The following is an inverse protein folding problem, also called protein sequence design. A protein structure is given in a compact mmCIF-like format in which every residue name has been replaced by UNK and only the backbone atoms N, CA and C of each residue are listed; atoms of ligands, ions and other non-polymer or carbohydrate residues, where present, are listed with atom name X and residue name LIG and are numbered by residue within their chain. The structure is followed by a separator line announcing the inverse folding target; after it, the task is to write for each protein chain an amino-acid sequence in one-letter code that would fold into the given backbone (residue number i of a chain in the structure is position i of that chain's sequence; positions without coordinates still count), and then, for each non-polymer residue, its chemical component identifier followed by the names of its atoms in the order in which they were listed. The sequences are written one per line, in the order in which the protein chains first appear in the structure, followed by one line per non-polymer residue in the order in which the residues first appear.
data_IF_843597701751
#
_entry.id   IF_843597701751
#
_cell.length_a   1.000
_cell.length_b   1.000
_cell.length_c   1.000
_cell.angle_alpha   90.00
_cell.angle_beta   90.00
_cell.angle_gamma   90.00
#
_symmetry.space_group_name_H-M   'P 1'
#
loop_
_entity.id
_entity.type
_entity.pdbx_description
1 polymer ?
#
# COMPACT_ATOMS: atom_id res chain seq x y z
N UNK A 1 24.33 14.33 -31.40
CA UNK A 1 23.77 14.77 -29.72
C UNK A 1 22.74 14.17 -29.03
N UNK A 2 22.99 13.33 -27.68
CA UNK A 2 21.43 12.70 -27.65
C UNK A 2 20.84 13.93 -26.18
N UNK A 3 19.69 14.11 -26.57
CA UNK A 3 19.06 15.23 -25.92
C UNK A 3 19.24 14.72 -24.15
N UNK A 4 19.60 15.19 -22.42
CA UNK A 4 19.23 15.25 -21.57
C UNK A 4 18.14 14.15 -21.30
N UNK A 5 16.58 14.63 -22.08
CA UNK A 5 15.55 14.23 -22.08
C UNK A 5 16.01 12.04 -22.37
N UNK A 6 15.97 12.17 -24.00
CA UNK A 6 16.43 11.01 -24.78
C UNK A 6 18.08 9.66 -23.53
N UNK A 7 18.69 10.33 -22.76
CA UNK A 7 19.48 10.04 -21.55
C UNK A 7 19.21 9.68 -20.71
N UNK A 8 18.14 10.79 -19.61
CA UNK A 8 16.52 10.07 -19.15
C UNK A 8 15.91 9.30 -18.99
N UNK A 9 15.51 9.40 -20.09
CA UNK A 9 14.36 7.83 -20.96
C UNK A 9 14.92 6.69 -20.78
N UNK A 10 15.96 6.14 -21.64
CA UNK A 10 17.51 5.49 -21.34
C UNK A 10 17.45 4.71 -19.97
N UNK A 11 18.09 6.25 -19.40
CA UNK A 11 18.42 5.59 -18.04
C UNK A 11 17.18 5.07 -17.11
N UNK A 12 15.92 5.80 -17.38
CA UNK A 12 14.45 5.55 -16.58
C UNK A 12 14.17 3.82 -17.09
N UNK A 13 14.45 3.47 -18.45
CA UNK A 13 13.81 2.08 -19.24
C UNK A 13 14.93 1.06 -18.63
N UNK A 14 16.45 1.49 -18.75
CA UNK A 14 17.58 0.09 -18.33
C UNK A 14 17.09 0.23 -16.33
N UNK A 15 16.90 0.73 -15.69
CA UNK A 15 16.76 0.52 -14.92
C UNK A 15 15.05 -0.06 -14.21
N UNK A 16 13.98 0.04 -15.02
CA UNK A 16 12.86 -1.05 -15.05
C UNK A 16 13.43 -2.17 -15.33
N UNK A 17 14.16 -1.87 -15.69
CA UNK A 17 14.55 -3.61 -16.38
C UNK A 17 15.82 -4.41 -14.93
N UNK A 18 15.95 -3.07 -14.39
CA UNK A 18 16.51 -4.22 -13.45
C UNK A 18 15.92 -4.71 -11.94
N UNK A 19 16.16 -5.90 -11.52
CA UNK A 19 14.84 -7.27 -11.07
C UNK A 19 14.49 -6.31 -9.90
N UNK A 20 15.35 -5.52 -9.29
CA UNK A 20 14.84 -4.76 -8.03
C UNK A 20 13.70 -3.57 -8.23
N UNK A 21 14.09 -2.62 -9.08
CA UNK A 21 13.56 -1.87 -9.11
C UNK A 21 11.96 -2.50 -9.59
N UNK A 22 11.99 -3.50 -10.75
CA UNK A 22 10.92 -3.61 -11.20
C UNK A 22 9.91 -4.50 -9.86
N UNK A 23 10.47 -5.19 -8.59
CA UNK A 23 9.91 -5.61 -7.89
C UNK A 23 9.79 -4.57 -6.97
N UNK A 24 10.20 -3.31 -6.85
CA UNK A 24 9.40 -2.03 -5.92
C UNK A 24 8.48 -1.71 -6.52
N UNK A 25 8.60 -1.47 -7.89
CA UNK A 25 7.62 -0.80 -8.63
C UNK A 25 6.45 -1.89 -8.26
N UNK A 26 6.43 -3.08 -8.90
CA UNK A 26 5.34 -3.97 -8.09
C UNK A 26 4.54 -4.01 -6.99
N UNK A 27 5.49 -3.83 -5.68
CA UNK A 27 4.90 -3.62 -4.91
C UNK A 27 4.73 -2.31 -4.67
N UNK A 28 4.93 -1.06 -5.06
CA UNK A 28 4.23 0.04 -4.81
C UNK A 28 3.09 0.22 -5.37
N UNK A 29 2.62 -0.47 -6.48
CA UNK A 29 1.51 -0.43 -7.34
C UNK A 29 0.45 -0.84 -6.69
N UNK A 30 0.65 -2.57 -5.93
CA UNK A 30 0.23 -3.30 -4.66
C UNK A 30 -0.59 -2.75 -3.63
N UNK A 31 0.47 -2.00 -3.11
CA UNK A 31 0.66 -1.29 -1.50
C UNK A 31 -0.56 -0.40 -1.87
N UNK A 32 -0.45 0.62 -2.84
CA UNK A 32 -1.54 1.73 -3.52
C UNK A 32 -2.55 1.31 -3.58
N UNK A 33 -2.84 0.08 -4.00
CA UNK A 33 -3.78 -0.87 -4.70
C UNK A 33 -4.98 -0.92 -3.21
N UNK A 34 -3.59 -1.59 -2.65
CA UNK A 34 -3.95 -2.67 -0.98
C UNK A 34 -4.94 -0.44 -0.08
N UNK A 35 -3.90 0.35 -0.51
CA UNK A 35 -4.25 1.78 0.86
C UNK A 35 -5.88 2.12 -0.17
N UNK A 36 -6.30 2.02 -1.28
CA UNK A 36 -7.19 2.54 -1.87
C UNK A 36 -8.62 1.12 -1.23
N UNK A 37 -8.23 -0.01 -1.17
CA UNK A 37 -9.35 -1.32 -1.10
C UNK A 37 -9.65 -1.02 0.54
N UNK A 38 -8.26 -0.40 1.35
CA UNK A 38 -8.42 -0.32 2.69
C UNK A 38 -9.17 0.87 3.36
N UNK A 39 -8.76 2.28 2.70
CA UNK A 39 -9.67 3.38 2.43
C UNK A 39 -11.16 2.81 2.29
N UNK A 40 -11.46 2.59 1.17
CA UNK A 40 -13.03 1.89 1.17
C UNK A 40 -13.52 1.14 2.27
N UNK A 41 -12.52 0.04 2.89
CA UNK A 41 -13.53 -0.70 3.87
C UNK A 41 -13.77 0.13 4.56
N UNK A 42 -13.12 1.25 5.61
CA UNK A 42 -12.94 1.77 6.67
C UNK A 42 -14.23 2.87 6.40
N UNK A 43 -14.16 3.61 5.41
CA UNK A 43 -15.35 4.38 5.20
C UNK A 43 -16.50 3.82 4.70
N UNK A 44 -16.85 2.48 4.30
CA UNK A 44 -17.95 1.60 4.25
C UNK A 44 -18.60 1.51 5.92
N UNK A 45 -17.63 1.03 6.56
CA UNK A 45 -17.91 0.96 8.13
C UNK A 45 -18.76 1.98 8.81
N UNK A 46 -17.81 3.32 8.65
CA UNK A 46 -18.05 4.92 8.70
C UNK A 46 -19.82 4.71 8.27
N UNK A 47 -20.11 4.89 7.06
CA UNK A 47 -21.55 5.19 6.97
C UNK A 47 -22.60 4.77 7.58
N UNK A 48 -21.98 3.14 8.03
CA UNK A 48 -22.84 2.11 8.59
C UNK A 48 -23.05 2.60 10.27
N UNK A 49 -22.12 3.56 10.72
CA UNK A 49 -22.02 3.86 12.21
C UNK A 49 -22.89 5.00 12.53
N UNK A 50 -23.46 4.89 13.13
CA UNK A 50 -23.94 6.68 13.60
C UNK A 50 -23.04 7.02 15.40
N UNK A 51 -22.03 7.35 15.01
CA UNK A 51 -21.22 7.98 16.17
C UNK A 51 -22.30 9.34 16.29
N UNK A 52 -22.63 9.75 17.59
CA UNK A 52 -23.71 10.84 17.99
C UNK A 52 -22.07 11.35 19.16
N UNK A 53 -22.83 13.16 19.10
CA UNK A 53 -22.00 13.69 19.72
C UNK A 53 -21.15 13.71 20.85
N UNK A 54 -21.99 13.09 21.71
CA UNK A 54 -21.46 12.14 23.02
C UNK A 54 -20.60 11.23 22.99
N UNK A 55 -20.94 10.04 21.94
CA UNK A 55 -19.98 9.11 21.66
C UNK A 55 -18.32 9.97 20.90
N UNK A 56 -18.71 11.17 20.24
CA UNK A 56 -17.12 11.64 20.13
C UNK A 56 -16.57 12.68 21.64
N UNK A 57 -17.21 12.73 22.04
CA UNK A 57 -16.82 13.56 23.32
C UNK A 57 -16.25 12.67 24.35
N UNK A 58 -16.78 10.93 24.50
CA UNK A 58 -15.72 9.87 25.05
C UNK A 58 -14.74 9.60 24.33
N UNK A 59 -15.00 9.54 23.11
CA UNK A 59 -13.83 9.26 22.40
C UNK A 59 -12.72 10.13 22.35
N UNK A 60 -13.11 11.26 22.28
CA UNK A 60 -12.04 12.56 22.46
C UNK A 60 -11.45 12.45 24.19
N UNK A 61 -11.98 12.62 25.07
CA UNK A 61 -11.34 12.64 25.89
C UNK A 61 -10.57 11.30 26.70
N UNK A 62 -10.80 9.96 26.07
CA UNK A 62 -10.23 8.98 26.20
C UNK A 62 -8.45 8.67 25.31
N UNK A 63 -8.96 9.44 24.09
CA UNK A 63 -7.50 9.83 23.39
C UNK A 63 -6.50 10.66 23.96
N UNK A 64 -7.24 11.89 24.65
CA UNK A 64 -6.50 12.60 25.17
C UNK A 64 -5.41 12.11 26.48
N UNK A 65 -6.27 11.04 27.48
CA UNK A 65 -6.00 10.83 28.10
C UNK A 65 -4.79 9.24 28.02
N UNK A 66 -5.12 8.50 27.18
CA UNK A 66 -4.09 7.76 25.92
C UNK A 66 -2.89 8.53 25.62
N UNK A 67 -2.90 9.81 24.83
CA UNK A 67 -2.20 10.37 24.13
C UNK A 67 -1.34 11.65 24.73
N UNK A 68 -2.68 12.13 25.14
CA UNK A 68 -2.10 13.57 25.95
C UNK A 68 -2.66 14.94 24.93
N UNK A 69 -3.04 14.48 23.28
CA UNK A 69 -3.10 15.07 22.22
C UNK A 69 -5.08 15.73 22.53
N UNK A 70 -5.13 16.93 23.07
CA UNK A 70 -6.35 17.53 22.69
C UNK A 70 -6.98 17.17 21.18
N UNK A 71 -8.08 16.77 21.03
CA UNK A 71 -9.11 16.63 19.55
C UNK A 71 -10.50 17.39 20.56
N UNK A 72 -11.21 18.11 18.73
CA UNK A 72 -12.02 18.45 19.63
C UNK A 72 -13.06 17.15 18.88
N UNK A 73 -14.02 16.75 19.80
CA UNK A 73 -15.50 15.96 19.58
C UNK A 73 -15.58 15.95 18.13
N UNK A 74 -15.74 17.44 17.31
CA UNK A 74 -16.39 17.74 16.24
C UNK A 74 -15.63 16.50 14.98
N UNK A 75 -14.22 17.23 15.08
CA UNK A 75 -13.56 16.38 14.64
C UNK A 75 -13.33 14.57 14.00
N UNK A 76 -14.28 14.04 15.22
CA UNK A 76 -14.40 12.89 14.93
C UNK A 76 -15.74 12.03 14.73
N UNK A 77 -17.23 13.45 13.98
CA UNK A 77 -18.11 13.21 13.59
C UNK A 77 -17.66 13.43 12.13
N UNK A 78 -18.39 12.63 11.06
CA UNK A 78 -18.03 12.72 9.82
C UNK A 78 -19.42 13.36 9.25
N UNK A 79 -19.49 14.08 8.60
CA UNK A 79 -20.52 14.17 7.35
C UNK A 79 -20.99 12.81 6.08
N UNK A 80 -22.21 12.37 6.90
CA UNK A 80 -21.97 10.73 5.96
C UNK A 80 -22.31 11.14 3.92
N UNK A 81 -22.92 12.41 3.80
CA UNK A 81 -23.59 12.60 2.10
C UNK A 81 -21.78 12.48 2.13
N UNK A 82 -20.86 13.54 2.18
CA UNK A 82 -19.77 13.68 1.86
C UNK A 82 -19.33 12.46 1.91
N UNK A 83 -19.28 11.73 3.30
CA UNK A 83 -18.27 10.09 2.84
C UNK A 83 -19.00 9.06 2.03
N UNK A 84 -20.34 9.60 1.45
CA UNK A 84 -20.90 8.93 0.53
C UNK A 84 -20.20 9.25 -0.84
N UNK A 85 -19.89 10.61 -1.08
CA UNK A 85 -19.36 11.07 -2.06
C UNK A 85 -18.14 10.54 -2.44
N UNK A 86 -17.26 10.30 -1.27
CA UNK A 86 -15.68 9.99 -1.48
C UNK A 86 -15.70 9.12 -1.83
N UNK A 87 -16.84 7.86 -1.00
CA UNK A 87 -16.74 6.07 -1.54
C UNK A 87 -16.97 6.45 -2.74
N UNK A 88 -17.82 7.09 -3.59
CA UNK A 88 -18.06 6.60 -4.69
C UNK A 88 -16.83 6.86 -5.60
N UNK A 89 -16.25 8.01 -5.23
CA UNK A 89 -14.56 8.42 -5.99
C UNK A 89 -13.17 7.35 -5.46
N UNK A 90 -13.13 7.02 -4.73
CA UNK A 90 -12.82 5.92 -4.47
C UNK A 90 -12.65 4.41 -5.01
N UNK A 91 -14.15 4.30 -5.00
CA UNK A 91 -14.75 3.16 -5.57
C UNK A 91 -14.06 3.13 -7.13
N UNK A 92 -14.64 4.39 -7.70
CA UNK A 92 -14.66 4.15 -9.80
C UNK A 92 -12.66 4.56 -9.66
N UNK A 93 -11.92 5.09 -8.62
CA UNK A 93 -10.34 4.69 -8.75
C UNK A 93 -9.98 3.32 -8.81
N UNK A 94 -10.49 2.99 -7.35
CA UNK A 94 -10.28 1.26 -7.66
C UNK A 94 -10.68 0.01 -8.66
N UNK A 95 -12.09 0.64 -9.20
CA UNK A 95 -12.00 -0.08 -10.45
C UNK A 95 -11.34 0.27 -11.62
N UNK A 96 -11.09 1.60 -11.60
CA UNK A 96 -10.02 1.95 -13.03
C UNK A 96 -8.77 1.01 -12.49
N UNK A 97 -8.18 1.15 -11.42
CA UNK A 97 -6.98 0.77 -10.97
C UNK A 97 -7.17 -1.09 -11.49
N UNK A 98 -8.14 -1.62 -10.88
CA UNK A 98 -8.37 -3.22 -11.17
C UNK A 98 -8.19 -3.56 -13.10
N UNK A 99 -9.11 -2.33 -13.25
CA UNK A 99 -9.51 -2.98 -15.26
C UNK A 99 -7.94 -2.62 -15.38
N UNK A 100 -7.20 -1.80 -15.09
CA UNK A 100 -5.63 -2.10 -16.10
C UNK A 100 -4.88 -3.66 -15.69
N UNK A 101 -5.56 -4.52 -14.80
CA UNK A 101 -5.03 -5.92 -14.83
C UNK A 101 -5.57 -6.71 -15.94
N UNK A 102 -5.07 -7.51 -16.74
CA UNK A 102 -5.78 -8.50 -17.11
C UNK A 102 -6.85 -9.47 -16.19
N UNK A 103 -7.77 -10.73 -15.96
CA UNK A 103 -8.37 -11.07 -15.51
C UNK A 103 -7.91 -11.64 -14.59
N UNK A 104 -7.18 -12.77 -14.69
CA UNK A 104 -5.87 -13.83 -13.95
C UNK A 104 -4.95 -13.11 -12.91
N UNK A 105 -4.75 -11.91 -13.26
CA UNK A 105 -4.11 -10.99 -12.69
C UNK A 105 -5.09 -10.11 -11.36
N UNK A 106 -5.41 -9.81 -12.31
CA UNK A 106 -6.84 -8.72 -11.20
C UNK A 106 -7.11 -9.94 -10.24
N UNK A 107 -7.81 -10.96 -10.60
CA UNK A 107 -8.37 -12.08 -9.01
C UNK A 107 -6.93 -12.45 -8.30
N UNK A 108 -6.11 -11.97 -8.74
CA UNK A 108 -4.63 -12.10 -7.55
C UNK A 108 -4.65 -11.23 -6.71
N UNK A 109 -4.66 -9.99 -7.35
CA UNK A 109 -4.72 -8.52 -6.71
C UNK A 109 -5.85 -8.51 -6.14
N UNK A 110 -7.08 -8.91 -6.20
CA UNK A 110 -8.02 -9.28 -5.33
C UNK A 110 -7.58 -9.86 -4.44
N UNK A 111 -7.48 -11.30 -4.24
CA UNK A 111 -6.84 -11.78 -3.45
C UNK A 111 -5.61 -11.83 -2.32
N UNK A 112 -5.08 -11.20 -3.13
CA UNK A 112 -4.17 -10.53 -2.07
C UNK A 112 -4.58 -9.48 -0.86
N UNK A 113 -5.50 -8.37 -1.42
CA UNK A 113 -5.92 -7.13 -1.13
C UNK A 113 -6.90 -7.53 0.40
N UNK A 114 -7.72 -8.75 -0.24
CA UNK A 114 -8.57 -9.24 0.89
C UNK A 114 -7.34 -10.04 2.13
N UNK A 115 -6.38 -10.81 1.23
CA UNK A 115 -5.47 -11.65 2.36
C UNK A 115 -4.84 -10.41 3.77
N UNK A 116 -4.30 -9.08 2.76
CA UNK A 116 -3.72 -8.44 3.99
C UNK A 116 -4.46 -7.29 4.83
N UNK A 117 -6.00 -7.25 4.36
CA UNK A 117 -6.68 -6.73 5.08
C UNK A 117 -7.61 -7.57 6.09
N UNK A 118 -7.54 -9.42 5.50
CA UNK A 118 -8.79 -10.14 6.86
C UNK A 118 -7.80 -10.78 7.21
N UNK A 119 -7.01 -11.36 6.85
CA UNK A 119 -5.92 -12.41 7.41
C UNK A 119 -4.86 -11.77 8.25
N UNK A 120 -4.15 -10.81 7.41
CA UNK A 120 -2.91 -10.31 7.96
C UNK A 120 -3.02 -9.31 8.96
N UNK A 121 -4.32 -8.43 8.40
CA UNK A 121 -4.56 -7.10 9.36
C UNK A 121 -3.45 -5.89 9.36
N UNK A 122 -3.20 -5.97 8.23
CA UNK A 122 -1.85 -4.51 7.76
C UNK A 122 -2.40 -3.91 8.33
N UNK A 123 -1.93 -2.84 9.33
CA UNK A 123 -2.10 -1.75 9.28
C UNK A 123 -2.02 -0.45 8.59
N UNK A 124 -3.26 0.76 7.92
CA UNK A 124 -2.90 1.35 7.27
C UNK A 124 -1.30 2.01 7.67
N UNK A 125 -1.06 2.89 8.79
CA UNK A 125 0.20 3.21 9.11
C UNK A 125 1.46 2.55 8.82
N UNK A 126 1.34 1.32 8.81
CA UNK A 126 2.67 0.19 7.58
C UNK A 126 2.29 0.56 6.48
N UNK A 127 1.33 0.54 5.95
CA UNK A 127 1.29 0.68 4.43
C UNK A 127 1.95 2.27 3.74
N UNK A 128 1.38 2.86 4.26
CA UNK A 128 2.05 4.11 4.74
C UNK A 128 3.21 4.53 4.54
N UNK A 129 4.38 3.82 5.73
CA UNK A 129 5.36 3.77 5.72
C UNK A 129 6.00 2.98 4.72
N UNK A 130 5.59 1.84 4.50
CA UNK A 130 5.81 0.60 2.58
C UNK A 130 6.08 1.90 1.74
N UNK A 131 4.95 2.63 1.74
CA UNK A 131 4.96 3.28 0.11
C UNK A 131 5.80 4.59 0.49
N UNK A 132 6.05 5.20 1.67
CA UNK A 132 6.87 6.34 1.34
C UNK A 132 8.19 5.50 1.50
N UNK A 133 8.86 4.31 1.54
CA UNK A 133 9.86 3.66 1.91
C UNK A 133 10.09 3.50 0.14
N UNK A 134 9.10 3.26 -0.42
CA UNK A 134 9.40 2.36 -1.73
C UNK A 134 9.56 3.55 -2.38
N UNK A 135 8.58 4.77 -2.66
CA UNK A 135 8.79 6.08 -3.38
C UNK A 135 10.06 6.59 -3.18
N UNK A 136 10.56 6.62 -2.22
CA UNK A 136 11.69 7.23 -2.01
C UNK A 136 12.73 6.28 -2.58
N UNK A 137 13.33 4.96 -2.29
CA UNK A 137 13.76 3.74 -3.05
C UNK A 137 13.74 4.05 -4.49
N UNK A 138 12.36 4.45 -5.32
CA UNK A 138 12.45 4.52 -6.70
C UNK A 138 13.05 5.93 -7.10
N UNK A 139 12.56 7.01 -6.43
CA UNK A 139 13.32 8.14 -6.50
C UNK A 139 14.88 8.18 -6.58
N UNK A 140 15.17 7.29 -6.10
CA UNK A 140 16.97 7.48 -5.65
C UNK A 140 17.66 6.23 -6.64
N UNK A 141 16.65 5.29 -6.74
CA UNK A 141 16.97 4.52 -8.24
C UNK A 141 17.28 5.49 -9.60
N UNK A 142 15.71 5.87 -10.06
CA UNK A 142 16.10 6.88 -10.62
C UNK A 142 17.26 8.12 -10.64
N UNK A 143 18.23 8.70 -9.70
CA UNK A 143 19.14 9.28 -9.42
C UNK A 143 18.34 10.71 -9.18
N UNK A 144 16.93 10.48 -8.85
CA UNK A 144 16.07 12.05 -8.17
C UNK A 144 16.58 12.43 -7.13
N UNK A 145 17.10 11.96 -6.25
CA UNK A 145 17.43 12.01 -4.67
C UNK A 145 18.60 11.05 -4.31
N UNK A 146 19.60 11.57 -3.47
CA UNK A 146 21.05 10.96 -2.98
C UNK A 146 20.25 9.66 -1.79
N UNK A 147 21.30 8.95 -1.55
CA UNK A 147 21.21 8.45 -0.63
C UNK A 147 20.87 9.20 0.84
N UNK A 148 21.49 10.05 1.02
CA UNK A 148 21.21 10.78 2.68
C UNK A 148 19.89 11.03 2.84
N UNK A 149 18.98 11.64 1.50
CA UNK A 149 17.84 11.95 1.20
C UNK A 149 16.91 10.46 1.46
N UNK A 150 17.33 9.43 0.42
CA UNK A 150 16.45 7.95 0.76
C UNK A 150 16.45 7.50 2.37
N UNK A 151 17.27 7.89 3.46
CA UNK A 151 17.63 7.34 4.83
C UNK A 151 16.54 8.26 5.67
N UNK A 152 15.88 9.42 5.28
CA UNK A 152 15.27 10.79 5.46
C UNK A 152 13.72 10.26 5.84
N UNK A 153 13.68 9.83 4.44
CA UNK A 153 12.39 9.23 4.27
C UNK A 153 11.53 8.04 5.00
N UNK A 154 12.29 7.33 5.46
CA UNK A 154 12.13 6.51 5.71
C UNK A 154 11.66 6.45 7.38
N UNK A 155 10.43 7.57 7.89
CA UNK A 155 10.02 7.89 8.82
C UNK A 155 9.26 7.22 9.96
N UNK A 156 8.45 7.65 10.63
CA UNK A 156 7.10 7.58 11.19
C UNK A 156 6.95 8.64 12.07
N UNK A 157 5.77 8.80 12.79
CA UNK A 157 5.24 10.02 13.62
C UNK A 157 4.74 9.17 14.75
N UNK A 158 5.69 9.68 15.89
CA UNK A 158 5.41 9.93 16.99
C UNK A 158 4.16 10.13 17.64
N UNK A 159 2.64 10.18 17.78
CA UNK A 159 1.60 10.52 18.19
C UNK A 159 2.03 11.98 19.49
N UNK A 160 2.53 10.86 20.42
CA UNK A 160 2.83 11.25 22.28
C UNK A 160 3.25 12.44 21.68
N UNK A 161 4.55 12.39 21.04
CA UNK A 161 5.72 13.92 20.93
C UNK A 161 5.25 14.38 20.35
N UNK A 162 4.14 14.06 19.03
CA UNK A 162 4.22 15.03 17.75
C UNK A 162 5.66 15.15 17.07
N UNK A 163 6.02 14.14 16.79
CA UNK A 163 7.58 14.38 16.02
C UNK A 163 7.73 13.08 15.33
N UNK A 164 8.19 13.81 13.97
CA UNK A 164 8.99 12.32 13.25
C UNK A 164 10.08 11.93 13.66
N UNK A 165 10.17 10.67 13.64
CA UNK A 165 10.94 9.44 14.22
C UNK A 165 11.65 8.50 12.88
N UNK A 166 12.90 8.50 12.83
CA UNK A 166 13.02 7.36 11.97
C UNK A 166 12.73 6.36 12.58
N UNK A 167 12.35 5.47 10.98
CA UNK A 167 11.95 3.83 11.27
C UNK A 167 13.38 3.36 10.82
N UNK A 168 14.11 2.18 11.86
CA UNK A 168 15.13 1.24 11.38
C UNK A 168 14.61 0.55 9.62
N UNK A 169 15.70 1.02 8.66
CA UNK A 169 15.16 0.21 7.54
C UNK A 169 15.11 -1.33 7.82
N UNK A 170 16.04 -1.84 8.78
CA UNK A 170 15.64 -3.45 8.97
C UNK A 170 14.33 -3.49 8.90
N UNK A 171 13.24 -3.02 9.88
CA UNK A 171 11.87 -3.28 10.29
C UNK A 171 11.27 -3.13 8.37
N UNK A 172 11.51 -2.12 7.84
CA UNK A 172 10.62 -1.74 6.98
C UNK A 172 11.13 -2.77 5.05
N UNK A 173 12.75 -3.29 5.76
CA UNK A 173 12.85 -3.97 4.36
C UNK A 173 12.18 -5.59 4.96
N UNK A 174 11.88 -5.83 6.36
CA UNK A 174 11.54 -7.34 6.80
C UNK A 174 9.85 -6.92 6.27
N UNK A 175 8.88 -6.25 6.44
CA UNK A 175 7.74 -6.20 6.05
C UNK A 175 7.71 -6.36 4.42
N UNK A 176 8.31 -5.48 4.01
CA UNK A 176 8.14 -5.49 2.43
C UNK A 176 8.46 -7.10 1.84
N UNK A 177 9.90 -7.74 2.29
CA UNK A 177 9.85 -9.34 2.35
C UNK A 177 8.89 -10.15 2.54
N UNK A 178 8.15 -9.99 3.84
CA UNK A 178 6.94 -10.60 4.35
C UNK A 178 5.77 -10.72 3.02
N UNK A 179 5.80 -8.95 2.73
CA UNK A 179 4.33 -8.79 2.26
C UNK A 179 4.94 -9.19 0.58
N UNK A 180 5.69 -9.53 -0.23
CA UNK A 180 5.82 -10.35 -1.15
C UNK A 180 5.70 -11.25 -1.26
N UNK A 181 6.30 -11.58 -0.45
CA UNK A 181 6.18 -13.41 0.07
C UNK A 181 4.89 -13.63 0.06
N UNK A 182 3.60 -13.18 0.73
CA UNK A 182 2.84 -13.36 0.58
C UNK A 182 2.00 -13.01 -1.01
N UNK A 183 2.61 -12.57 -1.26
CA UNK A 183 1.85 -12.14 -2.51
C UNK A 183 2.35 -13.36 -3.68
N UNK A 184 3.31 -13.16 -3.72
CA UNK A 184 4.39 -14.94 -4.36
C UNK A 184 3.72 -16.13 -4.15
N UNK A 185 3.43 -16.09 -2.80
CA UNK A 185 2.58 -17.18 -2.42
C UNK A 185 0.67 -17.08 -2.65
N UNK A 186 0.03 -16.54 -3.02
CA UNK A 186 -1.24 -16.30 -3.34
C UNK A 186 -1.34 -16.26 -5.22
N UNK A 187 -0.29 -16.23 -5.62
CA UNK A 187 0.53 -16.56 -7.20
C UNK A 187 0.50 -17.79 -7.35
N UNK A 188 1.40 -18.36 -6.48
CA UNK A 188 1.76 -19.78 -6.64
C UNK A 188 0.81 -20.45 -6.39
N UNK A 189 -0.40 -20.32 -5.29
CA UNK A 189 -1.72 -21.12 -5.30
C UNK A 189 -2.74 -21.40 -6.26
N UNK A 190 -2.85 -20.27 -7.17
CA UNK A 190 -3.32 -19.89 -8.21
C UNK A 190 -2.73 -20.87 -9.45
N UNK A 191 -1.74 -20.12 -9.86
CA UNK A 191 -0.99 -21.11 -10.60
C UNK A 191 -1.19 -22.41 -10.64
N UNK A 192 -1.17 -23.30 -9.33
CA UNK A 192 -0.85 -24.79 -9.11
C UNK A 192 -2.59 -25.22 -9.16
N UNK A 193 -3.73 -23.75 -8.90
CA UNK A 193 -5.10 -24.49 -9.46
C UNK A 193 -5.15 -24.91 -10.76
N UNK A 194 -4.27 -23.79 -11.69
CA UNK A 194 -4.88 -23.92 -12.68
C UNK A 194 -4.15 -25.36 -13.90
N UNK A 195 -2.55 -25.21 -13.26
CA UNK A 195 -2.28 -26.29 -13.74
C UNK A 195 -2.90 -28.54 -13.35
N UNK A 196 -3.02 -28.14 -12.03
CA UNK A 196 -3.99 -28.90 -11.37
C UNK A 196 -5.50 -29.27 -12.60
N UNK A 197 -6.33 -28.12 -12.85
CA UNK A 197 -7.65 -28.08 -13.60
C UNK A 197 -6.96 -28.73 -15.24
N UNK A 198 -5.85 -28.75 -15.66
CA UNK A 198 -5.19 -29.31 -16.52
C UNK A 198 -4.84 -30.22 -16.57
N UNK A 199 -4.26 -30.96 -15.51
CA UNK A 199 -3.50 -32.29 -15.21
C UNK A 199 -2.33 -32.43 -15.38
N UNK A 200 -2.02 -30.76 -15.14
CA UNK A 200 -0.06 -30.57 -15.12
C UNK A 200 0.35 -30.49 -13.81
N UNK A 201 1.82 -31.08 -13.05
CA UNK A 201 2.07 -31.30 -12.30
C UNK A 201 2.44 -29.57 -11.60
N UNK A 202 2.13 -29.55 -10.14
CA UNK A 202 2.26 -28.24 -9.46
C UNK A 202 3.90 -27.68 -9.71
N UNK A 203 3.36 -26.36 -9.73
CA UNK A 203 4.86 -25.32 -9.42
C UNK A 203 5.18 -25.47 -8.16
N UNK A 204 6.66 -25.46 -7.88
CA UNK A 204 7.43 -25.41 -6.37
C UNK A 204 8.04 -24.35 -5.99
N UNK A 205 7.96 -23.31 -7.11
CA UNK A 205 7.89 -21.79 -6.85
C UNK A 205 7.60 -20.90 -8.02
N UNK A 206 6.85 -19.83 -8.12
CA UNK A 206 6.32 -19.02 -8.63
C UNK A 206 7.36 -17.56 -8.31
N UNK A 207 8.07 -17.32 -9.50
CA UNK A 207 8.99 -16.00 -9.68
C UNK A 207 7.74 -14.98 -10.49
N UNK A 208 7.54 -13.91 -10.17
CA UNK A 208 6.90 -12.98 -10.48
C UNK A 208 8.22 -12.43 -11.58
N UNK A 209 8.07 -12.39 -13.00
CA UNK A 209 8.94 -12.39 -13.73
C UNK A 209 7.68 -10.86 -14.52
N UNK A 210 9.19 -9.64 -13.67
CA UNK A 210 8.80 -8.32 -13.76
C UNK A 210 9.55 -8.09 -15.55
N UNK A 211 8.86 -8.38 -16.50
CA UNK A 211 8.98 -8.40 -17.60
C UNK A 211 7.82 -7.19 -17.81
N UNK A 212 8.06 -5.76 -18.02
CA UNK A 212 7.64 -4.69 -18.79
C UNK A 212 8.16 -4.74 -19.68
#
# INVERSE_FOLDING_TARGET
MKTTQNQMDQLSKSMMDHPICGRAMLMYTLLTGYSLFDSIQIKKDCTKTDITYKDAEFIADKFEEVTGINIAPTNLLFDKNQLADDLLDDYQEYQFLLNSYDENTRSMVISFYHHLFYNRRVPHDTVQILLNALSAFIQYACGSINKKNLKKQIIDIDLQKMKIVPVDSMYVRHNFICIEKDFNDICLKKANRILKQAGEEPLSKYSIDVSI
#
